data_IF_181495958734
#
_entry.id   IF_181495958734
#
_cell.length_a   1.000
_cell.length_b   1.000
_cell.length_c   1.000
_cell.angle_alpha   90.00
_cell.angle_beta   90.00
_cell.angle_gamma   90.00
#
_symmetry.space_group_name_H-M   'P 1'
#
loop_
_entity.id
_entity.type
_entity.pdbx_description
1 polymer ?
#
# COMPACT_ATOMS: atom_id res chain seq x y z
N UNK A 1 -17.66 19.38 -0.87
CA UNK A 1 -17.07 18.54 -2.21
C UNK A 1 -15.24 18.86 -2.89
N UNK A 2 -14.76 18.21 -3.12
CA UNK A 2 -13.21 18.62 -3.23
C UNK A 2 -13.35 19.96 -4.37
N UNK A 3 -12.45 21.10 -4.45
CA UNK A 3 -11.94 21.92 -5.53
C UNK A 3 -11.24 21.39 -6.20
N UNK A 4 -10.89 19.88 -7.27
CA UNK A 4 -10.44 19.61 -8.01
C UNK A 4 -9.03 20.10 -8.60
N UNK A 5 -10.05 20.99 -9.30
CA UNK A 5 -8.98 22.21 -10.28
C UNK A 5 -8.16 23.08 -9.35
N UNK A 6 -8.63 23.65 -7.83
CA UNK A 6 -7.75 24.37 -7.72
C UNK A 6 -6.09 23.34 -6.57
N UNK A 7 -6.81 22.12 -6.58
CA UNK A 7 -6.00 20.88 -6.18
C UNK A 7 -4.44 20.38 -6.92
N UNK A 8 -5.07 20.64 -7.87
CA UNK A 8 -4.56 20.05 -9.39
C UNK A 8 -3.44 21.45 -9.59
N UNK A 9 -3.15 22.37 -8.94
CA UNK A 9 -2.19 23.51 -9.39
C UNK A 9 -1.15 22.75 -8.73
N UNK A 10 -1.58 21.68 -7.80
CA UNK A 10 -0.55 21.31 -6.52
C UNK A 10 0.32 20.42 -7.19
N UNK A 11 0.22 19.86 -8.24
CA UNK A 11 1.08 18.86 -8.67
C UNK A 11 1.38 19.37 -10.25
N UNK A 12 2.36 19.77 -9.96
CA UNK A 12 3.08 20.48 -11.28
C UNK A 12 2.89 19.51 -12.53
N UNK A 13 3.22 18.20 -12.02
CA UNK A 13 3.85 17.08 -13.19
C UNK A 13 2.11 16.95 -13.92
N UNK A 14 1.57 17.67 -13.36
CA UNK A 14 -0.11 17.03 -14.15
C UNK A 14 -0.74 18.18 -15.44
N UNK A 15 0.38 19.24 -15.42
CA UNK A 15 0.61 20.13 -16.60
C UNK A 15 1.11 19.50 -18.06
N UNK A 16 2.29 18.39 -17.36
CA UNK A 16 3.03 18.01 -18.51
C UNK A 16 2.35 17.89 -20.11
N UNK A 17 2.97 17.91 -20.96
CA UNK A 17 2.66 17.09 -22.64
C UNK A 17 3.63 15.85 -22.62
N UNK A 18 2.96 14.64 -22.72
CA UNK A 18 3.43 13.47 -23.60
C UNK A 18 3.09 13.76 -24.84
N UNK A 19 4.22 13.57 -26.09
CA UNK A 19 3.78 13.67 -27.22
C UNK A 19 2.78 14.30 -27.81
N UNK A 20 2.90 15.81 -27.22
CA UNK A 20 2.10 16.98 -27.84
C UNK A 20 0.76 16.84 -26.96
N UNK A 21 0.42 15.69 -26.33
CA UNK A 21 -0.69 15.44 -25.29
C UNK A 21 -0.59 15.96 -24.28
N UNK A 22 -1.69 16.54 -23.32
CA UNK A 22 -1.89 16.73 -22.51
C UNK A 22 -1.94 15.36 -21.72
N UNK A 23 -1.18 14.95 -20.43
CA UNK A 23 -0.73 13.93 -19.45
C UNK A 23 -2.20 13.71 -19.04
N UNK A 24 -2.77 12.59 -19.40
CA UNK A 24 -3.57 12.01 -18.04
C UNK A 24 -2.88 10.67 -17.79
N UNK A 25 -2.79 10.80 -16.26
CA UNK A 25 -2.09 9.78 -15.00
C UNK A 25 -3.04 9.09 -14.40
N UNK A 26 -3.64 7.55 -15.35
CA UNK A 26 -4.20 6.72 -14.65
C UNK A 26 -3.32 5.39 -13.71
N UNK A 27 -2.30 5.95 -13.83
CA UNK A 27 -1.43 4.71 -13.13
C UNK A 27 -0.86 4.82 -11.40
N UNK A 28 -2.01 5.81 -10.68
CA UNK A 28 -1.83 6.11 -9.14
C UNK A 28 -1.73 4.73 -8.23
N UNK A 29 -2.25 3.70 -8.69
CA UNK A 29 -2.22 1.83 -7.98
C UNK A 29 -0.85 1.49 -7.92
N UNK A 30 0.22 2.28 -8.59
CA UNK A 30 1.76 2.15 -8.91
C UNK A 30 2.09 3.01 -8.02
N UNK A 31 2.43 4.56 -7.95
CA UNK A 31 2.79 5.13 -7.26
C UNK A 31 1.71 6.55 -7.64
N UNK A 32 1.47 7.28 -6.97
CA UNK A 32 0.84 8.52 -7.03
C UNK A 32 1.54 9.52 -7.32
N UNK A 33 1.21 11.07 -7.90
CA UNK A 33 2.03 12.10 -8.36
C UNK A 33 2.46 12.52 -7.00
N UNK A 34 3.25 13.45 -7.05
CA UNK A 34 3.33 14.60 -5.57
C UNK A 34 3.19 15.88 -5.56
N UNK A 35 2.68 16.12 -4.48
CA UNK A 35 1.85 17.64 -4.18
C UNK A 35 3.61 18.36 -3.82
N UNK A 36 3.30 19.75 -4.66
CA UNK A 36 4.64 20.91 -4.38
C UNK A 36 4.94 20.57 -2.62
N UNK A 37 4.25 20.99 -1.78
CA UNK A 37 4.34 20.98 -0.22
C UNK A 37 5.63 19.83 0.06
N UNK A 38 5.51 18.81 -0.70
CA UNK A 38 6.05 17.59 -0.40
C UNK A 38 7.35 17.61 -0.93
N UNK A 39 7.90 17.88 -1.91
CA UNK A 39 8.87 17.88 -3.20
C UNK A 39 9.89 19.13 -2.25
N UNK A 40 8.82 20.54 -1.63
CA UNK A 40 9.75 21.57 -0.92
C UNK A 40 9.73 20.65 0.23
N UNK A 41 9.31 19.91 0.84
CA UNK A 41 9.60 19.67 2.20
C UNK A 41 11.01 19.02 2.30
N UNK A 42 10.89 17.98 0.50
CA UNK A 42 12.37 17.02 0.89
C UNK A 42 13.43 18.27 0.59
N UNK A 43 13.36 19.06 0.08
CA UNK A 43 14.73 20.01 -0.62
C UNK A 43 14.79 20.79 0.78
N UNK A 44 14.07 21.30 1.56
CA UNK A 44 14.12 21.99 2.85
C UNK A 44 14.65 21.38 3.87
N UNK A 45 14.40 19.64 4.03
CA UNK A 45 15.01 19.12 4.57
C UNK A 45 16.53 18.79 4.28
N UNK A 46 16.80 19.15 3.25
CA UNK A 46 18.36 18.31 2.51
C UNK A 46 18.77 20.34 2.94
N UNK A 47 18.68 21.07 3.06
CA UNK A 47 19.04 22.61 2.57
C UNK A 47 19.41 23.03 4.00
N UNK A 48 18.16 22.99 5.25
CA UNK A 48 18.24 23.46 6.30
C UNK A 48 18.52 22.61 7.36
N UNK A 49 18.36 21.52 7.56
CA UNK A 49 18.19 20.94 8.70
C UNK A 49 18.97 19.66 8.62
N UNK A 50 19.56 19.17 7.36
CA UNK A 50 20.57 17.51 7.39
C UNK A 50 21.14 17.22 8.30
N UNK A 51 21.15 16.52 9.48
CA UNK A 51 22.18 16.06 10.32
C UNK A 51 21.80 14.72 10.55
N UNK A 52 22.71 13.66 11.09
CA UNK A 52 22.40 12.24 11.50
C UNK A 52 21.48 12.66 12.74
N UNK A 53 20.43 12.27 13.12
CA UNK A 53 19.00 12.05 14.10
C UNK A 53 20.06 11.05 15.66
N UNK A 54 19.13 11.40 16.49
CA UNK A 54 19.21 10.82 18.24
C UNK A 54 20.66 10.83 18.61
N UNK A 55 21.99 11.05 18.03
CA UNK A 55 22.92 10.98 18.69
C UNK A 55 23.93 12.22 18.82
N UNK A 56 23.13 13.28 18.17
CA UNK A 56 24.14 14.72 18.18
C UNK A 56 23.96 15.59 19.39
N UNK A 57 24.60 16.02 19.19
CA UNK A 57 24.66 17.37 20.57
C UNK A 57 23.98 18.59 20.26
N UNK A 58 24.77 18.97 18.69
CA UNK A 58 24.54 20.10 18.26
C UNK A 58 23.16 20.69 17.83
N UNK A 59 22.77 21.54 17.37
CA UNK A 59 21.11 22.04 16.95
C UNK A 59 20.80 21.09 15.66
N UNK A 60 21.77 20.96 14.86
CA UNK A 60 20.96 20.45 13.42
C UNK A 60 20.71 19.21 13.46
N UNK A 61 21.19 18.05 14.31
CA UNK A 61 21.45 16.73 15.15
C UNK A 61 19.62 17.00 15.71
N UNK A 62 19.62 17.81 16.67
CA UNK A 62 18.34 17.98 17.70
C UNK A 62 16.99 18.58 16.95
N UNK A 63 17.20 19.42 15.83
CA UNK A 63 15.97 20.14 14.60
C UNK A 63 15.71 18.84 13.89
N UNK A 64 16.43 17.80 13.23
CA UNK A 64 16.57 16.65 12.59
C UNK A 64 15.97 15.74 13.45
N UNK A 65 16.15 15.48 14.77
CA UNK A 65 15.69 14.43 15.60
C UNK A 65 13.78 14.63 15.76
N UNK A 66 13.64 15.95 16.32
CA UNK A 66 12.34 16.53 16.44
C UNK A 66 11.49 16.58 15.15
N UNK A 67 11.92 16.65 13.95
CA UNK A 67 11.30 16.84 12.68
C UNK A 67 10.53 15.25 12.32
N UNK A 68 11.95 14.20 12.76
CA UNK A 68 11.67 12.86 12.48
C UNK A 68 10.51 12.41 13.16
N UNK A 69 10.72 12.91 14.66
CA UNK A 69 10.05 11.94 15.55
C UNK A 69 8.36 12.81 15.59
N UNK A 70 8.42 14.17 15.31
CA UNK A 70 7.12 14.67 15.06
C UNK A 70 6.49 13.93 13.57
N UNK A 71 6.99 13.47 12.91
CA UNK A 71 6.71 12.83 11.55
C UNK A 71 6.27 11.56 11.90
N UNK A 72 6.90 10.74 13.02
CA UNK A 72 6.12 9.15 13.86
C UNK A 72 4.83 9.79 14.40
N UNK A 73 5.08 11.18 15.76
CA UNK A 73 3.55 11.39 15.96
C UNK A 73 2.28 11.65 15.23
N UNK A 74 2.82 11.97 13.44
CA UNK A 74 1.97 12.34 12.84
C UNK A 74 1.24 11.00 11.97
N UNK A 75 2.35 9.98 11.59
CA UNK A 75 1.62 8.73 11.52
C UNK A 75 0.88 7.69 12.01
N UNK A 76 1.43 8.08 13.73
CA UNK A 76 0.75 7.66 14.38
C UNK A 76 -1.21 7.98 14.97
N UNK A 77 -0.88 9.46 14.36
CA UNK A 77 -2.30 10.14 14.53
C UNK A 77 -2.99 9.88 13.45
N UNK A 78 -2.61 9.78 12.35
CA UNK A 78 -3.31 9.49 11.27
C UNK A 78 -3.84 8.10 10.91
N UNK A 79 -3.17 7.59 11.78
CA UNK A 79 -4.23 5.37 11.75
C UNK A 79 -4.40 5.51 12.96
N UNK A 80 -4.75 6.65 13.63
CA UNK A 80 -5.26 6.41 15.39
C UNK A 80 -4.61 5.10 16.20
N UNK A 81 -3.30 5.20 15.87
CA UNK A 81 -2.25 4.03 17.09
C UNK A 81 -2.53 4.89 18.12
N UNK A 82 -2.39 4.01 19.20
CA UNK A 82 -2.13 4.15 20.91
C UNK A 82 -1.21 4.92 21.03
N UNK A 83 -0.38 4.30 20.40
CA UNK A 83 1.63 5.03 21.04
C UNK A 83 2.31 5.05 19.81
N UNK A 84 3.17 6.23 19.86
CA UNK A 84 3.98 6.46 18.42
C UNK A 84 5.33 5.15 18.81
N UNK A 85 5.28 3.96 19.88
CA UNK A 85 6.23 3.25 19.76
C UNK A 85 5.42 2.38 18.63
N UNK A 86 4.45 2.38 18.57
CA UNK A 86 3.48 1.65 18.01
C UNK A 86 4.13 1.67 16.11
N UNK A 87 5.15 2.55 15.67
CA UNK A 87 4.90 2.94 14.48
C UNK A 87 6.59 3.06 13.85
N UNK A 88 6.66 1.80 13.37
CA UNK A 88 7.95 1.51 12.51
C UNK A 88 8.31 1.98 11.30
N UNK A 89 9.06 3.04 10.98
CA UNK A 89 9.60 3.39 9.34
C UNK A 89 9.98 2.24 8.71
N UNK A 90 9.94 1.78 7.82
CA UNK A 90 10.83 0.98 6.91
C UNK A 90 11.03 1.46 5.41
N UNK A 91 11.13 1.26 4.64
CA UNK A 91 11.25 1.41 3.05
C UNK A 91 10.30 1.31 2.08
N UNK A 92 9.02 0.96 3.08
CA UNK A 92 8.04 0.37 2.37
C UNK A 92 7.39 -1.12 2.64
N UNK A 93 5.71 -0.92 2.15
CA UNK A 93 5.26 -2.27 2.63
C UNK A 93 5.87 -3.54 2.40
N UNK A 94 7.15 -3.68 1.17
CA UNK A 94 7.28 -5.10 1.24
C UNK A 94 8.70 -5.28 2.24
N UNK A 95 9.29 -4.01 2.71
CA UNK A 95 9.86 -4.24 3.94
C UNK A 95 9.46 -4.56 4.80
N UNK A 96 7.95 -4.12 5.37
CA UNK A 96 7.03 -4.02 6.93
C UNK A 96 6.72 -5.77 6.82
N UNK A 97 6.55 -6.20 5.39
CA UNK A 97 5.88 -7.57 5.76
C UNK A 97 6.96 -8.19 5.59
N UNK A 98 8.26 -8.40 5.55
CA UNK A 98 9.37 -9.26 5.53
C UNK A 98 9.94 -8.96 6.94
N UNK A 99 9.77 -8.01 7.55
CA UNK A 99 10.04 -7.59 8.80
C UNK A 99 9.09 -8.86 9.91
N UNK A 100 8.51 -8.61 9.54
CA UNK A 100 6.85 -9.58 10.46
C UNK A 100 7.38 -10.48 9.76
N UNK A 101 7.37 -11.13 8.83
CA UNK A 101 7.57 -12.62 8.13
C UNK A 101 8.92 -12.85 8.70
N UNK A 102 9.88 -12.41 8.97
CA UNK A 102 11.47 -13.19 9.38
C UNK A 102 11.29 -12.91 11.14
N UNK A 103 10.61 -12.21 11.80
CA UNK A 103 10.88 -11.97 13.24
C UNK A 103 9.25 -13.10 13.68
N UNK A 104 8.32 -12.98 13.22
CA UNK A 104 6.98 -13.67 13.47
C UNK A 104 7.51 -15.40 13.60
N UNK A 105 7.79 -15.16 12.24
CA UNK A 105 8.51 -16.40 12.16
C UNK A 105 9.69 -17.26 12.66
N UNK A 106 10.54 -16.59 13.13
CA UNK A 106 11.31 -16.82 14.10
C UNK A 106 10.86 -17.08 15.70
N UNK A 107 10.01 -16.20 16.18
CA UNK A 107 9.37 -16.17 17.71
C UNK A 107 8.35 -17.09 17.84
N UNK A 108 7.34 -17.03 16.78
CA UNK A 108 6.09 -18.01 17.19
C UNK A 108 5.72 -18.83 16.04
N UNK A 109 6.68 -19.06 14.77
CA UNK A 109 5.93 -20.63 14.72
C UNK A 109 7.24 -22.05 14.53
N UNK A 110 6.58 -22.92 13.98
CA UNK A 110 7.41 -24.29 14.16
C UNK A 110 7.07 -24.85 12.80
N UNK A 111 7.92 -25.93 12.08
CA UNK A 111 7.72 -26.51 10.76
C UNK A 111 6.59 -26.99 10.91
N UNK A 112 5.59 -26.97 10.00
CA UNK A 112 4.23 -27.48 9.97
C UNK A 112 3.01 -26.34 10.40
N UNK A 113 3.14 -25.20 10.75
CA UNK A 113 2.71 -24.21 11.40
C UNK A 113 1.62 -23.10 9.91
N UNK A 114 0.93 -22.86 9.84
CA UNK A 114 0.22 -22.31 8.77
C UNK A 114 -0.21 -20.93 8.77
N UNK A 115 0.32 -19.97 7.47
CA UNK A 115 -0.45 -19.28 7.39
C UNK A 115 -1.71 -18.89 6.61
N UNK A 116 -2.13 -17.81 7.05
CA UNK A 116 -3.54 -17.77 5.78
C UNK A 116 -3.30 -16.54 5.07
N UNK A 117 -3.17 -16.11 3.72
CA UNK A 117 -3.40 -15.30 2.74
C UNK A 117 -4.44 -15.37 1.88
N UNK A 118 -4.65 -14.28 1.06
CA UNK A 118 -5.73 -14.34 -0.18
C UNK A 118 -5.09 -14.92 -1.11
N UNK A 119 -5.98 -15.16 -2.62
CA UNK A 119 -5.97 -15.35 -4.04
C UNK A 119 -5.62 -13.62 -4.38
N UNK A 120 -5.79 -12.83 -3.55
CA UNK A 120 -5.75 -11.52 -4.09
C UNK A 120 -4.41 -10.67 -4.15
N UNK A 121 -3.51 -11.20 -2.91
CA UNK A 121 -2.37 -11.06 -2.44
C UNK A 121 -1.17 -10.04 -3.88
N UNK A 122 -1.30 -9.19 -3.07
CA UNK A 122 0.13 -8.62 -3.77
C UNK A 122 1.73 -9.57 -3.40
N UNK A 123 2.50 -9.48 -4.40
CA UNK A 123 3.73 -9.90 -4.37
C UNK A 123 4.17 -10.29 -3.30
N UNK A 124 4.49 -8.65 -2.25
CA UNK A 124 5.03 -8.61 -1.32
C UNK A 124 4.49 -9.09 -0.50
N UNK A 125 3.13 -10.12 -0.28
CA UNK A 125 2.40 -10.40 1.10
C UNK A 125 2.54 -12.21 0.63
N UNK A 126 2.83 -12.42 -0.40
CA UNK A 126 3.51 -14.07 -0.83
C UNK A 126 4.67 -14.66 -0.59
N UNK A 127 5.30 -13.90 -1.15
CA UNK A 127 6.65 -14.16 -1.29
C UNK A 127 7.78 -14.27 -0.24
N UNK A 128 7.64 -13.12 1.10
CA UNK A 128 8.45 -13.76 2.09
C UNK A 128 7.57 -14.78 2.80
N UNK A 129 6.23 -15.11 3.07
CA UNK A 129 5.65 -16.19 3.10
C UNK A 129 6.21 -17.30 3.02
N UNK A 130 6.75 -17.53 1.31
CA UNK A 130 6.88 -18.52 0.46
C UNK A 130 8.78 -18.78 0.99
N UNK A 131 9.38 -17.85 1.38
CA UNK A 131 10.94 -17.66 1.78
C UNK A 131 10.95 -18.46 3.39
N UNK A 132 10.06 -17.74 4.04
CA UNK A 132 9.68 -18.80 5.35
C UNK A 132 9.65 -20.05 5.21
N UNK A 133 8.77 -20.33 4.35
CA UNK A 133 8.17 -21.98 3.87
C UNK A 133 9.03 -23.11 3.70
N UNK A 134 10.28 -21.98 2.94
CA UNK A 134 11.26 -23.07 2.46
C UNK A 134 12.28 -22.90 3.43
N UNK A 135 12.81 -21.94 4.45
CA UNK A 135 13.47 -22.00 5.58
C UNK A 135 12.99 -23.09 6.88
N UNK A 136 11.69 -22.37 7.25
CA UNK A 136 11.45 -23.35 8.50
C UNK A 136 10.61 -24.21 8.23
N UNK A 137 9.80 -24.45 7.13
CA UNK A 137 8.59 -25.99 6.80
C UNK A 137 7.56 -25.25 7.45
N UNK A 138 7.31 -24.22 7.35
CA UNK A 138 5.82 -23.24 7.67
C UNK A 138 4.86 -23.56 5.79
N UNK A 139 3.30 -23.59 6.08
CA UNK A 139 2.58 -23.71 4.95
C UNK A 139 1.73 -22.48 4.88
N UNK A 140 1.13 -22.17 3.29
CA UNK A 140 0.63 -21.11 2.99
C UNK A 140 -0.68 -21.67 3.12
N UNK A 141 -2.08 -21.56 3.30
CA UNK A 141 -3.38 -21.65 2.72
C UNK A 141 -3.75 -20.41 2.84
N UNK A 142 -4.91 -20.74 1.27
CA UNK A 142 -5.03 -19.67 0.32
C UNK A 142 -6.39 -19.33 0.31
N UNK A 143 -6.97 -18.02 0.73
CA UNK A 143 -8.60 -17.50 0.93
C UNK A 143 -9.32 -17.81 -0.65
N UNK A 144 -9.90 -18.09 -1.48
CA UNK A 144 -10.35 -18.26 -2.74
C UNK A 144 -11.35 -16.83 -2.66
N UNK A 145 -11.48 -16.73 -4.12
CA UNK A 145 -12.35 -15.47 -4.33
C UNK A 145 -13.73 -16.32 -5.17
N UNK A 146 -14.65 -15.43 -5.34
CA UNK A 146 -16.04 -15.43 -6.33
C UNK A 146 -15.75 -15.13 -7.52
N UNK A 147 -16.51 -15.48 -8.04
CA UNK A 147 -16.96 -14.69 -9.99
C UNK A 147 -16.65 -13.13 -9.40
N UNK A 148 -17.08 -12.35 -8.47
CA UNK A 148 -17.08 -11.30 -8.54
C UNK A 148 -16.51 -10.53 -7.82
N UNK A 149 -14.94 -11.28 -7.57
CA UNK A 149 -13.70 -10.70 -7.10
C UNK A 149 -14.28 -10.43 -5.67
N UNK A 150 -14.85 -11.52 -4.93
CA UNK A 150 -14.79 -11.17 -3.67
C UNK A 150 -14.49 -12.37 -2.73
N UNK A 151 -13.44 -12.53 -1.50
CA UNK A 151 -13.29 -13.43 -0.69
C UNK A 151 -14.28 -14.60 -0.39
N UNK A 152 -14.01 -15.49 -0.64
CA UNK A 152 -14.84 -16.61 0.15
C UNK A 152 -15.42 -16.72 1.53
N UNK A 153 -15.41 -15.85 2.44
CA UNK A 153 -15.25 -15.86 3.60
C UNK A 153 -16.08 -17.22 4.30
N UNK A 154 -16.85 -18.64 3.87
CA UNK A 154 -16.91 -19.42 4.24
C UNK A 154 -15.51 -20.35 4.26
N UNK A 155 -14.93 -20.45 3.21
CA UNK A 155 -13.79 -20.75 2.82
C UNK A 155 -13.06 -20.48 4.20
N UNK A 156 -12.71 -18.85 4.14
CA UNK A 156 -11.75 -18.27 4.85
C UNK A 156 -11.91 -19.55 6.31
N UNK A 157 -13.14 -19.12 6.65
CA UNK A 157 -13.68 -19.63 8.36
C UNK A 157 -13.09 -21.67 8.54
N UNK A 158 -13.23 -22.31 7.29
CA UNK A 158 -12.65 -23.24 7.26
C UNK A 158 -11.27 -23.69 7.22
N UNK A 159 -10.51 -22.89 6.92
CA UNK A 159 -9.25 -23.13 6.98
C UNK A 159 -8.46 -22.65 8.04
N UNK A 160 -8.88 -22.49 9.15
CA UNK A 160 -8.34 -22.58 10.47
C UNK A 160 -8.40 -24.25 11.22
N UNK A 161 -7.10 -24.18 11.67
CA UNK A 161 -6.70 -25.38 12.08
C UNK A 161 -5.86 -25.06 13.31
N UNK A 162 -5.09 -26.04 14.50
CA UNK A 162 -4.31 -25.93 15.75
C UNK A 162 -2.97 -25.18 15.12
N UNK A 163 -2.73 -25.53 13.74
CA UNK A 163 -1.54 -25.28 13.49
C UNK A 163 -1.72 -23.62 12.65
N UNK A 164 -2.80 -22.75 13.03
CA UNK A 164 -2.41 -21.50 11.94
C UNK A 164 -2.46 -20.48 12.82
N UNK A 165 -1.06 -19.38 12.70
CA UNK A 165 -0.65 -18.82 13.76
C UNK A 165 -0.50 -17.29 12.95
N UNK A 166 -1.35 -17.13 12.19
CA UNK A 166 -1.38 -15.85 11.76
C UNK A 166 -2.07 -15.72 10.48
N UNK A 167 -3.07 -14.34 10.07
CA UNK A 167 -3.67 -14.55 8.77
C UNK A 167 -2.92 -13.09 8.14
N UNK A 168 -2.27 -13.15 7.01
CA UNK A 168 -1.83 -12.05 6.14
C UNK A 168 -2.96 -11.68 5.11
N UNK A 169 -3.45 -10.46 4.93
CA UNK A 169 -4.06 -10.26 3.69
C UNK A 169 -4.43 -8.52 3.55
N UNK A 170 -4.81 -8.52 1.94
CA UNK A 170 -4.46 -7.19 1.46
C UNK A 170 -6.25 -6.37 1.83
N UNK A 171 -5.83 -5.18 2.38
CA UNK A 171 -7.33 -4.40 2.59
C UNK A 171 -7.52 -4.02 1.21
N UNK A 172 -7.14 -3.42 0.29
CA UNK A 172 -7.76 -3.44 -0.99
C UNK A 172 -7.04 -4.64 -2.31
N UNK A 173 -7.23 -4.77 -3.25
CA UNK A 173 -7.00 -5.68 -4.06
C UNK A 173 -6.24 -4.38 -5.27
N UNK A 174 -4.92 -4.50 -5.44
CA UNK A 174 -4.20 -3.84 -6.05
C UNK A 174 -4.55 -3.97 -7.50
N UNK A 175 -5.19 -5.04 -7.43
CA UNK A 175 -5.45 -5.43 -9.25
C UNK A 175 -7.44 -5.00 -9.46
N UNK A 176 -8.22 -6.00 -8.22
CA UNK A 176 -9.18 -5.42 -8.60
C UNK A 176 -9.76 -4.64 -8.19
N UNK A 177 -9.48 -4.15 -7.13
CA UNK A 177 -10.09 -2.74 -6.47
C UNK A 177 -11.15 -2.94 -5.32
N UNK A 178 -11.32 -4.77 -5.11
CA UNK A 178 -12.08 -5.01 -4.07
C UNK A 178 -11.89 -4.57 -2.85
N UNK A 179 -12.56 -4.04 -2.17
CA UNK A 179 -12.10 -3.90 -0.48
C UNK A 179 -12.71 -5.23 0.11
N UNK A 180 -11.76 -5.76 0.53
CA UNK A 180 -11.97 -6.92 1.54
C UNK A 180 -12.63 -6.78 2.73
N UNK A 181 -13.56 -7.40 3.54
CA UNK A 181 -13.84 -7.40 5.12
C UNK A 181 -13.17 -7.40 5.83
N UNK A 182 -11.73 -6.89 5.84
CA UNK A 182 -10.87 -7.10 6.67
C UNK A 182 -11.45 -6.81 8.42
N UNK A 183 -12.20 -6.33 9.03
CA UNK A 183 -13.01 -6.40 9.94
C UNK A 183 -13.71 -7.45 10.73
N UNK A 184 -14.19 -8.22 9.43
CA UNK A 184 -14.83 -9.48 9.56
C UNK A 184 -13.26 -10.46 10.01
N UNK A 185 -12.84 -9.91 8.84
CA UNK A 185 -11.55 -11.39 9.20
C UNK A 185 -10.56 -11.04 9.98
N UNK A 186 -10.32 -10.08 10.91
CA UNK A 186 -10.15 -9.71 12.37
C UNK A 186 -10.79 -10.81 13.41
N UNK A 187 -11.44 -10.24 13.05
CA UNK A 187 -12.82 -10.80 14.28
C UNK A 187 -12.76 -12.16 13.98
N UNK A 188 -12.60 -12.96 12.56
CA UNK A 188 -12.99 -14.47 12.92
C UNK A 188 -11.24 -14.73 13.47
N UNK A 189 -10.58 -14.20 13.11
CA UNK A 189 -9.05 -14.40 13.24
C UNK A 189 -8.81 -14.57 14.70
N UNK A 190 -9.49 -13.58 15.63
CA UNK A 190 -9.19 -13.41 17.04
C UNK A 190 -10.58 -14.36 18.02
N UNK A 191 -11.07 -15.28 16.92
CA UNK A 191 -11.76 -16.19 17.51
C UNK A 191 -11.36 -17.52 17.89
N UNK A 192 -10.18 -17.53 16.93
CA UNK A 192 -8.99 -18.71 16.99
C UNK A 192 -8.08 -18.36 17.57
N UNK A 193 -7.96 -16.98 18.25
CA UNK A 193 -6.50 -16.39 19.03
C UNK A 193 -5.25 -16.59 17.95
N UNK A 194 -5.49 -16.17 17.20
CA UNK A 194 -4.58 -15.84 15.69
C UNK A 194 -4.55 -14.24 14.98
N UNK A 195 -3.20 -14.02 15.36
CA UNK A 195 -3.15 -12.11 15.24
C UNK A 195 -3.85 -12.17 13.56
N UNK A 196 -3.20 -11.05 13.42
CA UNK A 196 -3.30 -10.96 11.73
C UNK A 196 -3.18 -9.51 11.26
N UNK A 197 -1.77 -9.67 9.99
CA UNK A 197 -1.26 -8.56 9.15
C UNK A 197 -2.39 -7.82 8.13
N UNK A 198 -2.26 -6.78 8.05
CA UNK A 198 -3.36 -5.99 6.94
C UNK A 198 -1.88 -5.56 6.37
N UNK A 199 -1.89 -5.94 5.14
CA UNK A 199 -1.61 -4.89 3.74
C UNK A 199 -2.67 -3.97 3.25
N UNK A 200 -2.18 -2.42 4.04
CA UNK A 200 -3.04 -1.58 3.56
C UNK A 200 -2.37 -0.48 2.03
N UNK A 201 -1.43 -1.35 1.46
CA UNK A 201 -0.83 0.02 0.74
C UNK A 201 -2.02 0.32 -0.21
N UNK A 202 -3.03 0.15 -0.85
CA UNK A 202 -3.75 0.42 -1.56
C UNK A 202 -5.53 1.43 -0.73
N UNK A 203 -5.23 0.94 0.31
CA UNK A 203 -6.41 0.94 1.43
C UNK A 203 -5.96 2.67 1.69
N UNK A 204 -4.85 2.74 2.41
CA UNK A 204 -4.42 4.15 3.29
C UNK A 204 -4.69 5.38 2.15
N UNK A 205 -4.07 5.24 0.92
CA UNK A 205 -4.48 6.71 -0.03
C UNK A 205 -5.85 6.74 -0.33
N UNK A 206 -6.50 5.90 0.13
CA UNK A 206 -8.21 6.34 -1.10
C UNK A 206 -8.99 5.98 0.83
N UNK A 207 -8.57 5.22 1.41
CA UNK A 207 -9.69 5.15 2.81
C UNK A 207 -9.60 5.98 3.90
N UNK A 208 -10.25 6.10 4.79
CA UNK A 208 -10.09 6.55 6.46
C UNK A 208 -9.63 5.07 6.98
N UNK A 209 -8.16 4.94 7.85
CA UNK A 209 -7.80 3.82 8.43
C UNK A 209 -7.99 3.96 9.76
N UNK A 210 -8.49 3.39 10.78
CA UNK A 210 -8.54 3.40 12.09
C UNK A 210 -7.72 2.13 12.37
N UNK A 211 -6.62 1.94 12.91
CA UNK A 211 -5.89 0.70 13.24
C UNK A 211 -6.28 0.17 14.53
N UNK A 212 -7.22 1.39 15.48
CA UNK A 212 -7.69 0.57 17.03
C UNK A 212 -9.10 0.12 16.52
N UNK A 213 -9.72 0.70 15.89
CA UNK A 213 -10.68 0.44 15.39
C UNK A 213 -10.85 -1.18 14.57
N UNK A 214 -9.55 -0.96 13.83
CA UNK A 214 -9.86 -2.33 13.41
C UNK A 214 -9.56 -3.62 14.42
N UNK A 215 -8.28 -2.83 15.28
CA UNK A 215 -7.82 -4.18 16.26
C UNK A 215 -7.19 -5.23 15.75
N UNK A 216 -6.19 -5.17 14.42
CA UNK A 216 -5.46 -5.07 13.51
C UNK A 216 -4.18 -5.54 14.36
N UNK A 217 -3.38 -7.11 14.91
CA UNK A 217 -2.07 -6.83 15.40
C UNK A 217 -0.68 -6.10 14.59
N UNK A 218 -1.09 -5.86 13.17
CA UNK A 218 -0.18 -5.63 12.04
C UNK A 218 -0.51 -4.84 10.95
N UNK A 219 0.11 -3.77 10.53
CA UNK A 219 -0.94 -3.07 9.49
C UNK A 219 0.43 -2.24 8.80
N UNK A 220 0.78 -2.61 7.57
CA UNK A 220 1.16 -1.52 6.47
C UNK A 220 1.54 -1.16 5.48
N UNK A 221 2.12 0.14 5.06
CA UNK A 221 2.02 0.71 3.60
C UNK A 221 2.98 1.30 3.16
N UNK A 222 2.97 1.84 1.88
CA UNK A 222 3.97 2.56 1.49
C UNK A 222 3.68 4.25 1.38
N UNK A 223 4.86 4.95 1.83
CA UNK A 223 4.92 6.29 1.84
C UNK A 223 4.47 7.09 -0.02
N UNK A 224 5.04 6.22 -0.74
CA UNK A 224 4.66 6.47 -2.23
C UNK A 224 3.53 6.40 -2.88
N UNK A 225 3.01 5.79 -2.08
CA UNK A 225 0.95 5.60 -2.47
C UNK A 225 0.16 6.72 -2.41
N UNK A 226 0.76 7.15 -1.15
CA UNK A 226 0.02 8.14 -0.49
C UNK A 226 0.70 9.52 -0.22
N UNK A 227 0.89 9.63 -1.96
CA UNK A 227 1.60 11.50 -1.97
C UNK A 227 2.74 11.29 -1.62
N UNK A 228 3.59 10.47 -1.04
CA UNK A 228 4.55 10.60 0.13
C UNK A 228 5.77 10.36 -0.81
N UNK A 229 7.40 10.32 -0.88
CA UNK A 229 8.54 10.08 -1.54
C UNK A 229 8.61 8.59 -1.59
N UNK A 230 9.03 8.31 -2.39
CA UNK A 230 9.56 6.94 -2.37
C UNK A 230 10.81 6.18 -1.49
N UNK A 231 10.80 4.73 -1.24
CA UNK A 231 12.12 4.67 0.01
C UNK A 231 11.31 4.95 1.60
N UNK A 232 10.12 5.69 1.75
CA UNK A 232 9.85 5.18 2.99
C UNK A 232 8.18 4.72 2.91
N UNK A 233 8.26 4.06 4.54
CA UNK A 233 6.72 3.37 4.29
C UNK A 233 6.79 3.11 6.05
N UNK A 234 5.75 2.44 6.21
CA UNK A 234 5.19 2.06 8.23
C UNK A 234 4.43 0.87 7.84
N UNK A 235 4.91 0.33 9.20
CA UNK A 235 4.91 -1.01 10.32
C UNK A 235 4.27 -0.31 11.06
N UNK A 236 2.65 -0.40 11.23
CA UNK A 236 1.73 -0.09 12.63
C UNK A 236 2.08 -1.08 13.29
N UNK A 237 2.48 -1.81 14.26
CA UNK A 237 2.12 -3.21 15.09
C UNK A 237 2.10 -2.60 16.58
N UNK A 238 1.48 -3.29 17.53
CA UNK A 238 0.74 -3.44 18.97
C UNK A 238 1.95 -3.54 19.63
N UNK A 239 2.56 -2.61 20.42
CA UNK A 239 3.25 -2.32 21.27
C UNK A 239 3.63 -4.13 21.95
N UNK A 240 2.65 -5.06 22.81
CA UNK A 240 2.88 -6.20 23.07
C UNK A 240 3.09 -7.31 22.15
N UNK A 241 3.11 -6.86 20.73
CA UNK A 241 3.35 -7.80 20.16
C UNK A 241 4.91 -7.05 19.45
N UNK A 242 5.29 -6.14 19.11
CA UNK A 242 6.68 -5.67 18.58
C UNK A 242 7.47 -5.97 19.68
N UNK A 243 7.05 -5.96 20.75
CA UNK A 243 8.13 -6.49 21.77
C UNK A 243 8.55 -7.65 21.89
N UNK A 244 7.80 -8.77 21.66
CA UNK A 244 7.83 -9.67 22.01
C UNK A 244 8.43 -10.89 20.54
N UNK A 245 8.42 -9.82 19.78
CA UNK A 245 9.19 -10.08 18.28
C UNK A 245 11.04 -9.70 18.48
N UNK A 246 11.72 -10.70 17.64
CA UNK A 246 13.38 -10.35 17.74
C UNK A 246 13.17 -8.93 16.83
N UNK A 247 14.35 -8.69 16.61
CA UNK A 247 14.46 -7.32 15.79
C UNK A 247 14.92 -8.14 14.24
N UNK A 248 14.66 -8.01 13.23
CA UNK A 248 15.03 -8.20 11.77
C UNK A 248 16.15 -7.92 11.06
N UNK A 249 16.40 -6.84 11.53
CA UNK A 249 18.00 -6.22 10.97
C UNK A 249 18.46 -5.56 12.70
N UNK A 250 20.30 -6.01 12.41
CA UNK A 250 21.40 -5.71 13.53
C UNK A 250 22.21 -4.57 12.44
N UNK A 251 22.43 -3.62 13.95
CA UNK A 251 23.29 -2.36 13.33
C UNK A 251 23.19 -1.39 14.59
N UNK A 252 23.50 0.02 14.17
CA UNK A 252 23.60 1.18 15.21
C UNK A 252 22.24 1.37 15.25
N UNK A 253 21.88 2.11 16.12
CA UNK A 253 20.39 2.99 16.25
C UNK A 253 19.79 1.43 17.25
N UNK A 254 19.31 0.46 16.90
CA UNK A 254 18.71 -0.37 17.31
C UNK A 254 19.07 -1.55 18.57
N UNK A 255 20.31 -0.66 19.25
CA UNK A 255 21.28 -0.93 20.30
C UNK A 255 20.87 -0.25 21.40
N UNK A 256 21.06 -1.18 22.36
CA UNK A 256 21.51 -0.43 24.25
C UNK A 256 22.52 -0.62 23.98
N UNK A 257 23.11 -2.30 24.15
CA UNK A 257 24.91 -2.13 24.70
C UNK A 257 25.01 -3.37 23.33
N UNK A 258 26.27 -3.54 23.25
CA UNK A 258 26.64 -4.26 22.63
C UNK A 258 28.74 -4.73 22.97
N UNK A 259 28.89 -6.06 23.64
CA UNK A 259 30.09 -6.54 23.06
C UNK A 259 30.49 -7.58 22.10
N UNK A 260 31.77 -8.16 22.58
CA UNK A 260 31.88 -9.14 21.62
C UNK A 260 30.84 -11.05 22.34
N UNK A 261 30.45 -10.63 22.95
CA UNK A 261 29.72 -11.86 23.34
C UNK A 261 28.38 -11.59 23.87
N UNK A 262 28.12 -10.75 23.71
CA UNK A 262 26.44 -10.15 23.72
C UNK A 262 25.72 -8.67 23.44
N UNK A 263 24.82 -8.88 22.99
CA UNK A 263 23.92 -7.76 22.59
C UNK A 263 22.42 -7.69 23.18
N UNK A 264 22.32 -6.49 23.76
CA UNK A 264 20.86 -5.87 24.22
C UNK A 264 20.40 -4.91 23.09
N UNK A 265 18.94 -4.83 22.98
CA UNK A 265 18.34 -4.46 21.95
C UNK A 265 17.97 -2.95 22.61
N UNK A 266 17.69 -1.50 21.99
CA UNK A 266 17.00 -0.97 22.34
C UNK A 266 15.64 -0.95 22.83
N UNK A 267 14.33 0.19 23.27
CA UNK A 267 13.47 0.43 23.10
C UNK A 267 12.48 0.56 22.09
N UNK A 268 11.03 -0.13 21.77
CA UNK A 268 10.47 0.43 20.75
C UNK A 268 10.32 2.08 20.97
N UNK A 269 10.27 2.52 19.04
CA UNK A 269 10.35 1.90 18.16
C UNK A 269 11.63 1.40 17.62
N UNK A 270 13.00 2.01 17.87
CA UNK A 270 14.14 1.98 17.52
C UNK A 270 14.56 0.48 17.32
N UNK A 271 14.06 -0.41 18.40
CA UNK A 271 14.40 -1.81 18.19
C UNK A 271 14.60 -2.34 16.50
N UNK A 272 13.40 -1.93 15.84
CA UNK A 272 13.18 -1.78 14.75
C UNK A 272 14.16 -1.56 13.30
N UNK A 273 14.03 -0.07 13.75
CA UNK A 273 15.40 0.96 12.78
C UNK A 273 16.61 1.02 13.23
N UNK A 274 17.49 0.20 12.10
CA UNK A 274 18.84 -0.22 12.44
C UNK A 274 19.32 0.30 11.23
N UNK A 275 20.38 1.01 11.97
CA UNK A 275 21.65 2.28 10.75
C UNK A 275 20.54 3.71 10.99
N UNK A 276 21.08 4.55 10.10
CA UNK A 276 21.07 5.96 10.05
C UNK A 276 19.53 5.65 8.78
N UNK A 277 17.82 6.30 9.52
CA UNK A 277 17.22 6.38 8.99
C UNK A 277 16.82 7.49 8.47
N UNK A 278 15.67 6.96 7.30
CA UNK A 278 15.15 7.97 6.34
C UNK A 278 14.53 9.23 6.87
N UNK A 279 15.41 10.06 7.43
CA UNK A 279 14.94 11.10 8.21
C UNK A 279 14.40 12.14 7.56
N UNK A 280 14.65 11.97 6.01
CA UNK A 280 13.96 13.44 5.32
C UNK A 280 12.51 12.61 4.64
N UNK A 281 12.58 11.13 4.26
CA UNK A 281 11.26 10.66 3.86
C UNK A 281 9.94 10.55 4.86
N UNK A 282 11.17 10.42 5.80
CA UNK A 282 9.55 10.55 6.76
C UNK A 282 9.17 11.59 7.12
N UNK A 283 9.88 12.66 7.25
CA UNK A 283 9.01 14.28 7.21
C UNK A 283 8.48 14.74 6.04
N UNK A 284 8.85 14.18 5.23
CA UNK A 284 8.07 14.24 4.17
C UNK A 284 6.65 13.90 3.49
N UNK A 285 7.09 12.52 4.57
CA UNK A 285 5.44 11.51 4.20
C UNK A 285 4.45 12.02 5.18
N UNK A 286 4.76 12.84 6.55
CA UNK A 286 3.92 13.19 7.41
C UNK A 286 3.48 14.74 6.43
N UNK A 287 4.19 15.66 5.67
CA UNK A 287 3.61 17.04 5.06
C UNK A 287 2.65 16.03 4.05
N UNK A 288 2.68 14.99 3.13
CA UNK A 288 1.69 13.93 2.43
C UNK A 288 0.25 13.74 3.35
N UNK A 289 0.50 13.31 4.19
CA UNK A 289 -0.77 12.56 5.41
C UNK A 289 -1.45 13.91 6.17
N UNK A 290 -0.63 14.64 6.41
CA UNK A 290 -1.37 16.47 6.99
C UNK A 290 -1.95 17.31 5.60
N UNK A 291 -1.01 16.94 4.14
CA UNK A 291 -2.19 17.37 2.98
C UNK A 291 -3.20 16.66 2.57
N UNK A 292 -3.25 15.14 2.43
CA UNK A 292 -4.76 14.56 2.83
C UNK A 292 -5.81 14.51 3.78
N UNK A 293 -5.20 14.77 4.88
CA UNK A 293 -5.75 14.85 6.00
C UNK A 293 -6.31 16.25 5.90
N UNK A 294 -6.02 17.73 5.67
CA UNK A 294 -7.07 18.71 4.93
C UNK A 294 -7.93 18.91 4.01
N UNK A 295 -7.16 17.79 3.40
CA UNK A 295 -8.47 17.63 1.98
C UNK A 295 -9.85 16.48 2.78
N UNK A 296 -9.13 16.04 3.71
CA UNK A 296 -9.98 14.72 4.24
C UNK A 296 -10.42 13.46 3.39
N UNK A 297 -10.32 12.55 4.12
CA UNK A 297 -10.51 10.95 3.61
C UNK A 297 -11.62 10.80 3.11
N UNK A 298 -12.82 11.19 3.80
CA UNK A 298 -13.64 11.18 3.45
C UNK A 298 -14.50 11.74 2.11
N UNK A 299 -13.80 12.57 2.19
CA UNK A 299 -14.15 13.86 1.16
C UNK A 299 -13.15 12.90 -0.56
N UNK A 300 -12.23 12.56 -0.28
CA UNK A 300 -11.33 11.60 -1.06
C UNK A 300 -11.98 10.72 -1.45
N UNK A 301 -12.47 9.82 -0.93
CA UNK A 301 -13.16 8.46 -0.94
C UNK A 301 -14.58 8.71 -1.75
N UNK A 302 -15.52 9.53 -1.33
CA UNK A 302 -16.68 10.01 -2.31
C UNK A 302 -16.36 10.29 -3.23
N UNK A 303 -15.25 11.46 -3.62
CA UNK A 303 -14.98 11.79 -4.89
C UNK A 303 -14.33 10.48 -6.15
N UNK A 304 -13.58 9.47 -5.51
CA UNK A 304 -13.02 8.60 -6.45
C UNK A 304 -13.80 7.30 -6.37
N UNK A 305 -14.82 7.22 -5.72
CA UNK A 305 -16.00 6.60 -5.85
C UNK A 305 -16.68 6.83 -7.32
N UNK A 306 -17.10 8.48 -7.23
CA UNK A 306 -18.17 9.03 -7.87
C UNK A 306 -17.02 8.76 -9.72
N UNK A 307 -15.60 8.68 -9.69
CA UNK A 307 -14.80 9.00 -10.47
C UNK A 307 -14.81 7.64 -11.20
N UNK A 308 -14.87 6.30 -10.11
CA UNK A 308 -14.99 5.09 -10.22
C UNK A 308 -16.30 4.71 -11.55
N UNK A 309 -17.44 5.36 -10.73
CA UNK A 309 -18.96 4.77 -11.29
C UNK A 309 -18.48 5.21 -12.77
N UNK A 310 -18.35 6.51 -12.66
CA UNK A 310 -18.19 7.22 -13.65
C UNK A 310 -17.71 6.39 -14.95
N UNK A 311 -16.29 6.13 -14.92
CA UNK A 311 -15.35 4.96 -15.41
C UNK A 311 -15.93 4.04 -15.71
N UNK A 312 -16.67 2.88 -15.02
CA UNK A 312 -17.11 2.01 -15.24
C UNK A 312 -18.65 2.33 -15.97
N UNK A 313 -19.17 2.85 -16.51
CA UNK A 313 -20.09 3.64 -17.35
C UNK A 313 -19.70 3.80 -18.55
N UNK A 314 -18.73 4.46 -18.59
CA UNK A 314 -18.44 4.95 -19.87
C UNK A 314 -17.36 3.34 -20.42
N UNK A 315 -16.71 2.87 -19.77
CA UNK A 315 -15.97 1.80 -20.49
C UNK A 315 -16.93 0.48 -20.52
N UNK A 316 -17.93 0.27 -19.54
CA UNK A 316 -19.00 -0.73 -19.75
C UNK A 316 -20.07 -0.89 -21.66
N UNK A 317 -20.04 0.80 -21.92
CA UNK A 317 -20.74 1.36 -23.22
C UNK A 317 -19.61 0.93 -24.49
N UNK A 318 -18.30 0.54 -24.26
CA UNK A 318 -17.32 -0.05 -25.05
C UNK A 318 -17.66 -1.47 -25.85
N UNK A 319 -18.26 -1.98 -26.64
CA UNK A 319 -18.22 -3.57 -27.30
C UNK A 319 -16.87 -4.44 -27.53
N UNK A 320 -16.73 -4.92 -26.67
CA UNK A 320 -16.08 -6.30 -26.19
C UNK A 320 -14.89 -5.82 -24.75
N UNK A 321 -15.82 -4.57 -23.89
CA UNK A 321 -14.75 -4.67 -22.98
C UNK A 321 -15.31 -5.70 -21.69
N UNK A 322 -14.53 -6.52 -20.93
CA UNK A 322 -14.43 -7.36 -19.86
C UNK A 322 -13.36 -6.42 -18.70
N UNK A 323 -14.36 -6.16 -18.02
CA UNK A 323 -13.74 -5.36 -16.23
C UNK A 323 -13.80 -7.00 -15.44
N UNK A 324 -12.67 -6.85 -14.62
CA UNK A 324 -12.15 -7.85 -14.09
C UNK A 324 -12.63 -7.45 -12.46
N UNK A 325 -13.14 -8.04 -11.79
CA UNK A 325 -13.66 -7.62 -10.09
C UNK A 325 -14.63 -6.32 -10.50
N UNK A 326 -15.68 -6.93 -9.88
CA UNK A 326 -17.61 -6.45 -9.39
C UNK A 326 -17.81 -6.67 -8.40
N UNK A 327 -16.87 -7.17 -6.95
CA UNK A 327 -17.10 -6.70 -5.62
C UNK A 327 -18.33 -5.32 -5.48
N UNK A 328 -19.26 -5.64 -4.83
CA UNK A 328 -20.30 -4.47 -4.17
C UNK A 328 -19.37 -2.83 -3.89
N UNK A 329 -18.14 -3.19 -2.63
CA UNK A 329 -17.12 -2.04 -2.31
C UNK A 329 -15.90 -2.37 -3.30
N UNK A 330 -15.63 -1.40 -3.80
CA UNK A 330 -14.21 -0.89 -4.79
C UNK A 330 -13.66 0.29 -4.23
N UNK A 331 -12.24 0.35 -4.26
CA UNK A 331 -11.62 1.07 -4.66
C UNK A 331 -11.18 2.17 -6.01
N UNK A 332 -10.48 2.94 -6.43
CA UNK A 332 -10.98 3.60 -7.31
C UNK A 332 -9.67 2.92 -8.31
N UNK A 333 -9.82 1.46 -8.51
CA UNK A 333 -9.19 0.71 -9.58
C UNK A 333 -10.19 -0.44 -10.85
N UNK A 334 -9.54 0.45 -12.03
CA UNK A 334 -10.18 -0.50 -13.04
C UNK A 334 -9.70 -1.62 -13.56
N UNK A 335 -9.31 -3.14 -13.69
CA UNK A 335 -8.60 -3.52 -14.51
C UNK A 335 -9.56 -4.13 -15.65
N UNK A 336 -8.90 -4.14 -16.98
CA UNK A 336 -10.03 -4.61 -18.36
C UNK A 336 -8.99 -5.39 -19.38
N UNK A 337 -10.09 -5.83 -20.02
CA UNK A 337 -9.36 -6.39 -21.53
C UNK A 337 -10.25 -5.94 -22.55
N UNK A 338 -10.22 -5.81 -24.03
CA UNK A 338 -10.99 -5.14 -25.05
C UNK A 338 -11.14 -6.00 -26.23
N UNK A 339 -12.17 -7.04 -26.46
CA UNK A 339 -11.82 -7.96 -27.13
C UNK A 339 -10.46 -8.82 -27.03
N UNK A 340 -9.78 -8.99 -28.54
CA UNK A 340 -8.70 -10.14 -28.18
C UNK A 340 -7.19 -8.87 -28.17
N UNK A 341 -7.47 -7.73 -27.95
CA UNK A 341 -6.40 -7.21 -27.64
C UNK A 341 -5.48 -7.15 -26.90
N UNK A 342 -4.29 -7.82 -26.71
CA UNK A 342 -3.00 -8.09 -26.04
C UNK A 342 -3.56 -6.97 -25.13
N UNK A 343 -3.10 -6.86 -23.87
CA UNK A 343 -3.45 -5.41 -22.55
C UNK A 343 -2.02 -4.75 -22.84
N UNK A 344 -0.85 -5.38 -23.29
CA UNK A 344 0.57 -3.76 -23.89
C UNK A 344 -0.03 -3.45 -25.03
N UNK A 345 -0.33 -4.02 -25.44
CA UNK A 345 -0.52 -3.36 -26.93
C UNK A 345 -1.42 -2.30 -26.59
N UNK A 346 -2.91 -2.33 -25.90
CA UNK A 346 -3.89 -1.34 -25.81
C UNK A 346 -2.71 -0.34 -25.08
N UNK A 347 -2.01 -0.49 -24.02
CA UNK A 347 -1.52 0.06 -22.86
C UNK A 347 -0.68 0.95 -23.68
N UNK A 348 0.22 0.15 -24.65
CA UNK A 348 1.40 0.90 -25.49
C UNK A 348 0.55 2.35 -26.79
N UNK A 349 -0.72 1.47 -26.77
CA UNK A 349 -1.43 2.80 -28.12
C UNK A 349 -1.98 3.99 -27.31
N UNK A 350 -2.63 3.69 -25.86
CA UNK A 350 -2.75 4.91 -24.75
C UNK A 350 -1.81 5.39 -24.77
N UNK A 351 -0.40 5.42 -24.25
CA UNK A 351 0.47 6.36 -24.19
C UNK A 351 0.72 7.04 -25.31
N UNK A 352 1.03 6.71 -26.38
CA UNK A 352 0.45 7.78 -28.04
C UNK A 352 -0.24 8.48 -27.78
N UNK A 353 -1.17 8.40 -26.76
CA UNK A 353 -2.17 9.53 -26.96
C UNK A 353 -2.24 10.08 -25.78
N UNK A 354 -1.25 9.95 -24.91
CA UNK A 354 -0.67 10.80 -23.63
C UNK A 354 -1.64 10.41 -22.54
N UNK A 355 -2.21 9.08 -21.72
CA UNK A 355 -2.56 8.45 -21.53
C UNK A 355 -1.77 7.59 -20.32
N UNK A 356 -1.17 7.35 -19.19
CA UNK A 356 -0.66 6.61 -18.97
C UNK A 356 -1.72 5.91 -17.85
N UNK A 357 -1.41 4.22 -18.34
CA UNK A 357 -2.23 2.86 -17.48
C UNK A 357 -1.11 2.11 -17.54
N UNK A 358 -1.60 1.12 -16.24
CA UNK A 358 0.01 -0.33 -16.30
C UNK A 358 -1.01 -0.98 -17.02
N UNK A 359 0.11 -2.20 -17.31
CA UNK A 359 -0.28 -3.67 -18.18
C UNK A 359 0.80 -4.78 -17.39
N UNK A 360 -0.02 -5.47 -18.03
CA UNK A 360 0.54 -7.07 -17.24
C UNK A 360 -0.30 -7.64 -15.95
N UNK A 361 0.79 -8.37 -14.85
CA UNK A 361 0.43 -9.00 -13.92
C UNK A 361 -0.04 -8.36 -13.00
N UNK A 362 0.63 -6.95 -12.87
CA UNK A 362 0.43 -5.92 -11.30
C UNK A 362 0.85 -6.32 -10.16
N UNK A 363 2.51 -7.40 -10.10
CA UNK A 363 2.61 -8.30 -9.21
C UNK A 363 1.68 -9.29 -8.55
N UNK A 364 1.02 -9.43 -9.01
CA UNK A 364 -0.43 -10.38 -8.93
C UNK A 364 -0.56 -11.59 -9.56
N UNK A 365 0.50 -12.37 -9.66
CA UNK A 365 0.44 -13.47 -10.90
C UNK A 365 -0.36 -14.30 -10.65
N UNK A 366 -0.57 -15.18 -9.16
CA UNK A 366 -1.40 -15.96 -9.12
C UNK A 366 -3.29 -16.17 -8.71
N UNK A 367 -3.15 -14.51 -9.01
CA UNK A 367 -4.77 -13.81 -9.15
C UNK A 367 -5.01 -13.77 -10.60
N UNK A 368 -3.69 -13.56 -11.59
CA UNK A 368 -3.89 -13.74 -12.64
C UNK A 368 -4.15 -15.29 -13.57
N UNK A 369 -3.71 -15.89 -12.64
CA UNK A 369 -3.68 -17.58 -12.71
C UNK A 369 -5.34 -17.92 -12.46
N UNK A 370 -5.72 -17.84 -11.55
CA UNK A 370 -7.20 -17.81 -11.32
C UNK A 370 -8.17 -17.55 -12.03
N UNK A 371 -7.84 -16.16 -12.70
CA UNK A 371 -8.63 -15.61 -13.78
C UNK A 371 -8.84 -16.24 -14.87
N UNK A 372 -7.46 -17.26 -15.31
CA UNK A 372 -7.01 -17.73 -16.64
C UNK A 372 -6.86 -16.65 -17.72
N UNK A 373 -5.78 -15.64 -16.76
CA UNK A 373 -5.54 -14.96 -17.94
C UNK A 373 -3.81 -14.65 -17.89
N UNK A 374 -3.38 -13.59 -18.98
CA UNK A 374 -1.81 -13.30 -18.64
C UNK A 374 -1.69 -12.06 -18.11
N UNK A 375 -3.00 -10.93 -18.59
CA UNK A 375 -2.83 -9.48 -17.35
C UNK A 375 -3.93 -8.75 -18.09
N UNK A 376 -3.80 -7.33 -17.47
CA UNK A 376 -4.81 -6.50 -17.48
C UNK A 376 -3.96 -5.20 -18.08
N UNK A 377 -5.18 -4.75 -18.54
CA UNK A 377 -5.03 -2.80 -18.49
C UNK A 377 -5.57 -2.61 -17.15
N UNK A 378 -4.33 -1.95 -16.17
CA UNK A 378 -5.32 -1.10 -15.00
C UNK A 378 -5.28 0.23 -15.41
N UNK A 379 -6.37 1.07 -14.80
CA UNK A 379 -6.53 2.30 -14.80
C UNK A 379 -6.91 2.32 -13.30
N UNK A 380 -6.17 3.20 -12.53
CA UNK A 380 -6.05 3.60 -10.91
C UNK A 380 -6.51 5.47 -11.01
N UNK A 381 -7.45 5.26 -10.18
CA UNK A 381 -7.97 7.04 -10.12
C UNK A 381 -7.56 7.59 -9.03
N UNK A 382 -7.10 8.87 -8.88
CA UNK A 382 -6.92 9.66 -7.45
C UNK A 382 -7.58 11.10 -7.60
N UNK A 383 -7.98 11.53 -6.57
CA UNK A 383 -8.84 12.44 -6.45
C UNK A 383 -8.36 14.18 -7.77
N UNK A 384 -7.50 13.99 -7.72
CA UNK A 384 -6.90 15.09 -8.89
C UNK A 384 -7.07 14.63 -10.36
N UNK A 385 -7.82 13.59 -10.28
CA UNK A 385 -8.07 12.85 -12.04
C UNK A 385 -9.68 13.62 -12.24
N UNK A 386 -9.69 13.77 -13.31
CA UNK A 386 -11.22 14.73 -13.54
C UNK A 386 -12.20 13.45 -14.45
N UNK A 387 -13.46 14.02 -14.69
CA UNK A 387 -14.11 13.19 -15.54
C UNK A 387 -13.64 13.45 -17.18
N UNK A 388 -13.08 14.49 -17.70
CA UNK A 388 -12.80 15.07 -18.89
C UNK A 388 -11.90 14.17 -19.41
N UNK A 389 -10.52 13.80 -18.24
CA UNK A 389 -9.74 12.59 -18.67
C UNK A 389 -10.53 11.01 -18.99
N UNK A 390 -11.06 10.68 -18.10
CA UNK A 390 -12.17 9.93 -18.04
C UNK A 390 -12.75 9.52 -19.46
N UNK A 391 -13.17 10.63 -19.92
CA UNK A 391 -13.99 10.58 -21.25
C UNK A 391 -12.61 10.40 -22.55
N UNK A 392 -11.71 11.68 -22.24
CA UNK A 392 -10.38 10.83 -23.61
C UNK A 392 -10.19 9.76 -23.09
N UNK A 393 -9.73 9.01 -22.13
CA UNK A 393 -9.46 7.64 -21.60
C UNK A 393 -10.50 6.98 -22.79
N UNK A 394 -12.02 6.92 -22.82
CA UNK A 394 -12.88 6.31 -23.03
C UNK A 394 -13.08 6.10 -24.84
N UNK A 395 -12.60 7.51 -25.23
CA UNK A 395 -12.31 8.18 -26.38
C UNK A 395 -10.74 6.83 -27.07
N UNK A 396 -10.14 7.11 -26.24
CA UNK A 396 -8.55 6.28 -26.12
C UNK A 396 -8.97 5.05 -26.52
N UNK A 397 -9.50 4.18 -25.72
CA UNK A 397 -9.66 2.70 -25.71
C UNK A 397 -10.57 2.19 -27.38
N UNK A 398 -11.38 3.54 -27.29
CA UNK A 398 -12.45 3.41 -28.76
C UNK A 398 -11.34 3.78 -29.92
N UNK A 399 -10.73 4.37 -29.95
CA UNK A 399 -9.95 4.65 -31.44
C UNK A 399 -9.01 3.49 -31.06
N UNK A 400 -8.31 2.97 -30.27
CA UNK A 400 -7.73 1.80 -30.61
C UNK A 400 -8.07 0.34 -30.94
N UNK A 401 -8.98 0.12 -30.16
CA UNK A 401 -10.48 -0.90 -30.31
C UNK A 401 -10.63 -1.02 -31.92
N UNK A 402 -10.75 0.04 -32.74
CA UNK A 402 -11.36 0.24 -34.23
C UNK A 402 -9.25 0.06 -35.19
N UNK A 403 -8.82 -0.18 -34.51
CA UNK A 403 -7.17 -0.50 -35.56
C UNK A 403 -7.08 -2.03 -35.08
N UNK A 404 -7.88 -2.90 -34.53
CA UNK A 404 -7.95 -4.49 -34.64
C UNK A 404 -8.87 -4.58 -35.12
#
# INVERSE_FOLDING_TARGET
MLDVQSIRKDFPILDHKIYDKPLIYFDNGATTQKPRCVVEKIESGYYNVNANIHRGVHFLSQAATEAHEDARKTVQQFLNARSSNEIIFTRGTTEAINLIASSFTDECMSAGDEVIVSVMEHHSNIVPWQIQAARKGITLKVIPMNEKGELCMDTFRSLFSERTKLVSVTHVSNVLGTINPVKEIIEEAHNHEVPVLIDGAQAVPHLKVDVHDLDAEFYVFSGHKIYGPTGIGVLYGKEEWLDKLPPYQGGGEMIASVSFEKTTFNELPFKFEAGTPDYIGSTALAEALRYVGRLGMDNIAAYEDELLRYATDKLNAIDGMRIFGQAAHKGAVLSFLVGNIHHYDMGMLLDRLGIAVRTGHHCAQPLMQDLGIEGTVRASFSFYNTKEEIDAFAAGIERVRKMF
#
